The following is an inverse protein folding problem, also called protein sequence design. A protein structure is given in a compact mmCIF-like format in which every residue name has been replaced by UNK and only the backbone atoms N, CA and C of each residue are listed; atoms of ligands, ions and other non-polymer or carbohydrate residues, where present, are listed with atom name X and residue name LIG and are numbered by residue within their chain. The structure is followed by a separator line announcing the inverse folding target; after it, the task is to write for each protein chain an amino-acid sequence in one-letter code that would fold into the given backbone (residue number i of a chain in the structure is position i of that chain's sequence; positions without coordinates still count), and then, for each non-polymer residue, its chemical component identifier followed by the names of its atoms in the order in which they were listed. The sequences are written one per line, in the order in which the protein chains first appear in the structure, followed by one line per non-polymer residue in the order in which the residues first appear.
data_IF_233412984148
#
_entry.id   IF_233412984148
#
_cell.length_a   1.000
_cell.length_b   1.000
_cell.length_c   1.000
_cell.angle_alpha   90.00
_cell.angle_beta   90.00
_cell.angle_gamma   90.00
#
_symmetry.space_group_name_H-M   'P 1'
#
loop_
_entity.id
_entity.type
_entity.pdbx_description
1 polymer ?
#
# COMPACT_ATOMS: atom_id res chain seq x y z
N UNK A 1 -20.18 -6.57 -7.56
CA UNK A 1 -21.87 -5.78 -7.24
C UNK A 1 -22.13 -6.29 -6.38
N UNK A 2 -22.56 -7.45 -5.71
CA UNK A 2 -23.17 -8.09 -4.58
C UNK A 2 -23.34 -7.51 -3.44
N UNK A 3 -21.78 -6.61 -3.17
CA UNK A 3 -21.44 -5.79 -1.87
C UNK A 3 -21.70 -4.38 -1.93
N UNK A 4 -22.23 -3.84 -3.04
CA UNK A 4 -22.83 -2.65 -3.41
C UNK A 4 -21.34 -1.37 -3.27
N UNK A 5 -20.35 -2.68 -3.80
CA UNK A 5 -18.76 -1.05 -3.77
C UNK A 5 -19.09 -0.16 -4.84
N UNK A 6 -18.71 1.04 -4.83
CA UNK A 6 -18.81 2.16 -5.76
C UNK A 6 -17.18 2.94 -6.33
N UNK A 7 -16.18 2.33 -5.32
CA UNK A 7 -14.87 2.57 -5.21
C UNK A 7 -13.58 1.83 -5.30
N UNK A 8 -13.15 2.20 -5.85
CA UNK A 8 -11.46 1.62 -5.58
C UNK A 8 -10.24 2.51 -5.21
N UNK A 9 -9.40 2.24 -4.13
CA UNK A 9 -8.70 2.83 -4.07
C UNK A 9 -7.03 1.68 -4.87
N UNK A 10 -5.89 2.61 -4.92
CA UNK A 10 -5.02 1.89 -5.12
C UNK A 10 -3.83 1.56 -4.48
N UNK A 11 -3.12 0.93 -4.10
CA UNK A 11 -2.23 0.85 -3.38
C UNK A 11 -0.51 1.75 -3.95
N UNK A 12 -0.54 1.83 -5.26
CA UNK A 12 0.34 1.92 -6.18
C UNK A 12 -0.17 1.97 -7.39
N UNK A 13 0.65 2.44 -8.79
CA UNK A 13 0.16 2.46 -9.59
C UNK A 13 1.08 1.58 -10.35
N UNK A 14 1.54 0.57 -10.43
CA UNK A 14 2.13 -0.08 -11.04
C UNK A 14 1.25 -1.58 -12.03
N UNK A 15 1.73 -1.65 -13.12
CA UNK A 15 0.80 -2.25 -14.36
C UNK A 15 -0.14 -3.40 -13.79
N UNK A 16 0.29 -4.29 -12.52
CA UNK A 16 -0.41 -5.02 -12.25
C UNK A 16 -1.48 -4.97 -11.14
N UNK A 17 -0.91 -3.58 -10.89
CA UNK A 17 -2.13 -3.48 -9.60
C UNK A 17 -3.45 -2.35 -10.82
N UNK A 18 -3.16 -1.82 -11.38
CA UNK A 18 -4.16 -1.14 -12.41
C UNK A 18 -4.96 -1.29 -13.34
N UNK A 19 -4.60 -3.09 -13.73
CA UNK A 19 -5.11 -3.39 -14.94
C UNK A 19 -6.66 -3.35 -15.17
N UNK A 20 -7.82 -3.29 -14.38
CA UNK A 20 -8.84 -3.57 -13.94
C UNK A 20 -9.45 -1.94 -14.11
N UNK A 21 -8.52 -1.29 -13.89
CA UNK A 21 -9.22 0.45 -13.66
C UNK A 21 -10.26 0.57 -15.09
N UNK A 22 -9.69 0.48 -16.49
CA UNK A 22 -10.75 0.95 -17.34
C UNK A 22 -12.26 0.26 -17.19
N UNK A 23 -11.91 -0.88 -17.12
CA UNK A 23 -13.03 -1.61 -16.86
C UNK A 23 -13.94 -1.63 -15.56
N UNK A 24 -13.23 -1.35 -14.33
CA UNK A 24 -14.57 -0.81 -13.46
C UNK A 24 -14.46 0.57 -13.55
N UNK A 25 -13.99 1.53 -14.04
CA UNK A 25 -14.69 2.92 -14.67
C UNK A 25 -15.71 3.21 -15.63
N UNK A 26 -15.97 2.27 -16.42
CA UNK A 26 -16.95 1.94 -17.33
C UNK A 26 -18.15 0.81 -16.53
N UNK A 27 -17.69 0.34 -15.78
CA UNK A 27 -18.72 -0.03 -14.88
C UNK A 27 -19.08 0.96 -13.92
N UNK A 28 -18.95 2.14 -13.92
CA UNK A 28 -19.26 3.19 -12.88
C UNK A 28 -18.83 3.13 -11.63
N UNK A 29 -17.37 2.33 -11.38
CA UNK A 29 -16.51 2.90 -9.91
C UNK A 29 -15.74 4.21 -10.20
N UNK A 30 -15.58 5.04 -9.15
CA UNK A 30 -14.53 6.16 -9.09
C UNK A 30 -12.83 5.22 -8.31
N UNK A 31 -12.19 5.66 -9.04
CA UNK A 31 -10.75 4.97 -8.66
C UNK A 31 -9.74 6.55 -7.79
N UNK A 32 -9.38 6.04 -6.58
CA UNK A 32 -8.56 6.82 -6.15
C UNK A 32 -7.42 6.37 -6.21
N UNK A 33 -6.04 7.22 -6.33
CA UNK A 33 -4.56 7.02 -6.34
C UNK A 33 -3.86 8.52 -5.38
N UNK A 34 -2.65 7.80 -5.33
CA UNK A 34 -1.42 9.24 -4.85
C UNK A 34 -1.87 9.92 -5.60
N UNK A 35 -1.25 10.99 -5.97
CA UNK A 35 -1.10 12.48 -6.81
C UNK A 35 0.57 12.07 -7.39
N UNK A 36 1.21 11.09 -6.49
CA UNK A 36 3.00 10.71 -6.91
C UNK A 36 2.59 10.04 -7.97
N UNK A 37 1.85 9.00 -7.95
CA UNK A 37 1.50 7.66 -8.90
C UNK A 37 0.28 7.68 -10.03
N UNK A 38 -0.29 9.05 -9.85
CA UNK A 38 -1.55 9.15 -10.65
C UNK A 38 -1.31 9.09 -12.42
N UNK A 39 0.29 8.88 -13.02
CA UNK A 39 1.13 9.50 -14.06
C UNK A 39 0.48 8.23 -14.26
N UNK A 40 0.95 6.92 -13.98
CA UNK A 40 0.66 5.51 -13.99
C UNK A 40 -0.31 5.11 -14.22
N UNK A 41 -1.77 6.05 -13.82
CA UNK A 41 -2.35 5.61 -14.32
C UNK A 41 -3.41 5.91 -15.72
N UNK A 42 -3.76 5.19 -16.45
CA UNK A 42 -4.88 5.28 -17.45
C UNK A 42 -5.85 6.91 -17.65
N UNK A 43 -6.12 6.75 -15.77
CA UNK A 43 -7.24 7.81 -15.60
C UNK A 43 -7.90 7.30 -14.43
N UNK A 44 -8.21 8.45 -13.59
CA UNK A 44 -8.76 8.27 -12.08
C UNK A 44 -9.58 9.35 -12.23
N UNK A 45 -10.54 9.64 -10.40
CA UNK A 45 -10.96 10.40 -10.01
C UNK A 45 -10.85 10.83 -8.77
N UNK A 46 -10.54 10.27 -8.02
CA UNK A 46 -9.82 11.30 -7.09
C UNK A 46 -7.90 11.19 -6.51
N UNK A 47 -7.85 11.83 -5.80
CA UNK A 47 -6.51 11.73 -5.11
C UNK A 47 -6.27 11.57 -3.75
N UNK A 48 -5.60 10.61 -3.48
CA UNK A 48 -5.46 9.77 -2.12
C UNK A 48 -5.12 11.07 -1.47
N UNK A 49 -4.56 11.20 -0.24
CA UNK A 49 -3.88 11.78 0.68
C UNK A 49 -2.92 10.84 2.04
N UNK A 50 -1.89 10.90 2.59
CA UNK A 50 -2.10 10.77 3.56
C UNK A 50 -2.61 11.05 5.00
N UNK A 51 -2.87 10.18 6.18
CA UNK A 51 -3.47 10.10 7.14
C UNK A 51 -4.89 10.41 7.14
N UNK A 52 -5.65 9.91 5.81
CA UNK A 52 -6.95 10.45 5.65
C UNK A 52 -7.50 9.05 5.74
N UNK A 53 -8.76 9.14 5.92
CA UNK A 53 -10.01 7.69 6.40
C UNK A 53 -10.58 7.59 4.84
N UNK A 54 -10.63 6.55 4.41
CA UNK A 54 -11.33 5.05 3.55
C UNK A 54 -12.65 5.08 4.23
N UNK A 55 -13.62 5.18 3.58
CA UNK A 55 -14.75 4.37 4.53
C UNK A 55 -15.29 3.23 3.78
N UNK A 56 -15.60 2.03 4.36
CA UNK A 56 -15.78 1.16 3.37
C UNK A 56 -16.99 0.23 4.21
N UNK A 57 -18.51 0.77 4.01
CA UNK A 57 -19.21 0.38 4.96
C UNK A 57 -19.34 0.77 5.90
N UNK A 58 -18.88 0.33 7.11
CA UNK A 58 -18.74 0.46 8.63
C UNK A 58 -17.25 0.54 8.91
N UNK A 59 -16.49 0.21 8.42
CA UNK A 59 -14.95 -0.19 8.30
C UNK A 59 -14.27 1.12 7.73
N UNK A 60 -13.29 1.60 8.30
CA UNK A 60 -12.61 3.44 8.11
C UNK A 60 -10.84 1.99 8.33
N UNK A 61 -10.52 3.01 6.99
CA UNK A 61 -8.96 2.15 6.58
C UNK A 61 -8.26 4.17 6.56
N UNK A 62 -7.35 3.91 7.17
CA UNK A 62 -6.48 4.92 7.16
C UNK A 62 -5.63 4.61 6.27
N UNK A 63 -5.04 5.76 5.58
CA UNK A 63 -4.37 6.00 4.66
C UNK A 63 -2.77 6.14 5.40
N UNK A 64 -1.53 5.62 5.07
CA UNK A 64 -0.27 5.77 5.12
C UNK A 64 0.06 5.75 4.15
N UNK A 65 1.31 6.87 3.62
CA UNK A 65 1.94 7.26 2.53
C UNK A 65 3.18 6.09 3.11
N UNK A 66 4.07 5.44 2.50
CA UNK A 66 5.38 4.40 2.37
C UNK A 66 5.57 4.68 1.21
N UNK A 67 6.34 5.62 0.40
CA UNK A 67 6.84 5.61 -0.56
C UNK A 67 8.50 4.83 -0.42
N UNK A 68 8.79 4.44 -1.68
CA UNK A 68 9.91 3.71 -1.93
C UNK A 68 10.02 2.55 -3.28
N UNK A 69 8.74 1.52 -2.81
CA UNK A 69 8.70 0.44 -3.84
C UNK A 69 8.24 1.38 -5.01
N UNK A 70 7.11 2.07 -4.93
CA UNK A 70 6.69 3.53 -5.80
C UNK A 70 6.82 4.90 -5.05
N UNK A 71 6.57 6.06 -5.85
CA UNK A 71 6.70 7.25 -4.88
C UNK A 71 5.41 7.78 -4.14
N UNK A 72 4.41 7.22 -5.28
CA UNK A 72 3.14 7.20 -4.04
C UNK A 72 2.56 5.64 -3.61
N UNK A 73 3.73 4.95 -3.13
CA UNK A 73 2.80 4.01 -2.78
C UNK A 73 2.33 4.19 -1.41
N UNK A 74 1.19 3.35 -1.39
CA UNK A 74 -0.14 3.85 0.09
C UNK A 74 -0.66 2.57 1.38
N UNK A 75 -0.28 2.15 2.15
CA UNK A 75 -0.64 1.59 3.10
C UNK A 75 -2.02 1.49 3.43
N UNK A 76 -3.31 0.90 3.64
CA UNK A 76 -4.43 0.81 4.29
C UNK A 76 -4.82 -0.13 5.79
N UNK A 77 -4.27 0.96 6.77
CA UNK A 77 -4.92 -0.14 8.22
C UNK A 77 -6.00 0.15 8.49
N UNK A 78 -6.70 -0.91 8.63
CA UNK A 78 -7.84 -1.16 9.45
C UNK A 78 -8.02 -0.39 10.76
N UNK A 79 -9.15 0.43 10.98
CA UNK A 79 -8.96 1.29 12.18
C UNK A 79 -10.20 0.05 12.92
N UNK A 80 -9.42 0.44 14.44
CA UNK A 80 -9.94 -1.35 15.49
C UNK A 80 -9.64 -2.49 15.19
N UNK A 81 -9.35 -2.56 14.24
CA UNK A 81 -8.47 -4.38 13.69
C UNK A 81 -6.80 -4.20 13.76
N UNK A 82 -6.47 -5.31 14.04
CA UNK A 82 -4.62 -4.99 13.84
C UNK A 82 -4.23 -5.41 12.38
N UNK A 83 -5.32 -5.10 11.25
CA UNK A 83 -4.50 -5.42 9.93
C UNK A 83 -4.19 -4.25 9.35
N UNK A 84 -3.26 -4.84 8.05
CA UNK A 84 -2.72 -3.67 7.52
C UNK A 84 -2.63 -4.19 5.75
N UNK A 85 -3.35 -3.64 4.64
CA UNK A 85 -2.73 -3.53 3.20
C UNK A 85 -1.69 -3.05 2.88
N UNK A 86 -0.40 -3.77 2.80
CA UNK A 86 0.80 -3.10 2.64
C UNK A 86 0.95 -2.96 1.22
N UNK A 87 0.04 -3.15 0.54
CA UNK A 87 -0.04 -3.03 -1.25
C UNK A 87 2.13 -3.96 -1.33
N UNK A 88 2.74 -3.05 -2.46
CA UNK A 88 4.39 -3.68 -2.41
C UNK A 88 5.18 -2.83 -1.32
N UNK A 89 4.46 -2.91 -0.72
CA UNK A 89 5.60 -2.14 1.10
C UNK A 89 6.38 -2.87 1.40
N UNK A 90 5.38 -4.18 2.03
CA UNK A 90 6.56 -4.98 3.13
C UNK A 90 5.66 -6.28 2.65
N UNK A 91 7.06 -7.97 2.52
CA UNK A 91 6.71 -8.73 2.36
C UNK A 91 7.44 -9.38 3.71
N UNK A 92 6.63 -10.83 3.38
CA UNK A 92 7.71 -11.59 4.51
C UNK A 92 8.95 -11.64 4.20
N UNK A 93 10.14 -11.39 4.78
CA UNK A 93 11.15 -11.46 4.68
C UNK A 93 11.79 -10.24 4.13
N UNK A 94 11.00 -9.27 4.01
CA UNK A 94 11.56 -7.85 3.01
C UNK A 94 11.17 -6.81 2.54
N UNK A 95 11.52 -5.41 2.31
CA UNK A 95 10.66 -4.77 1.56
C UNK A 95 10.69 -5.17 0.30
N UNK A 96 9.01 -4.26 -0.44
CA UNK A 96 9.01 -4.41 -1.91
C UNK A 96 10.78 -4.06 -2.69
N UNK A 97 10.30 -4.17 -3.56
CA UNK A 97 11.22 -4.10 -4.64
C UNK A 97 11.76 -2.98 -4.97
N UNK A 98 12.40 -2.39 -5.35
CA UNK A 98 12.90 -0.85 -5.56
C UNK A 98 13.47 -0.64 -6.93
N UNK A 99 13.92 -1.49 -7.96
CA UNK A 99 14.89 -1.48 -8.80
C UNK A 99 14.07 -0.63 -9.99
N UNK A 100 12.92 -0.61 -9.81
CA UNK A 100 12.00 0.04 -11.13
C UNK A 100 11.74 0.98 -11.05
N UNK A 101 11.56 2.11 -12.16
CA UNK A 101 11.65 3.77 -12.16
C UNK A 101 10.71 4.22 -10.96
N UNK A 102 11.48 5.20 -10.32
CA UNK A 102 10.87 5.63 -9.02
C UNK A 102 10.78 5.39 -8.05
N UNK A 103 11.57 3.85 -7.67
CA UNK A 103 11.66 2.92 -6.87
C UNK A 103 12.98 3.54 -5.77
N UNK A 104 13.29 3.63 -5.07
CA UNK A 104 14.59 4.04 -3.66
C UNK A 104 14.26 3.38 -2.52
N UNK A 105 15.46 2.47 -2.44
CA UNK A 105 15.61 1.34 -1.48
C UNK A 105 15.70 2.18 0.13
N UNK A 106 16.79 3.26 0.39
CA UNK A 106 16.45 3.84 1.55
C UNK A 106 15.35 4.68 1.98
N UNK A 107 14.41 4.71 1.07
CA UNK A 107 13.11 5.69 1.23
C UNK A 107 12.17 4.56 1.60
N UNK A 108 12.06 3.76 0.90
CA UNK A 108 11.19 2.09 1.53
C UNK A 108 11.74 1.84 3.13
N UNK A 109 12.55 1.31 3.19
CA UNK A 109 13.51 1.24 4.53
C UNK A 109 13.19 2.85 5.58
N UNK A 110 13.13 3.83 5.14
CA UNK A 110 12.38 4.56 6.23
C UNK A 110 10.98 4.65 6.71
N UNK A 111 10.23 4.83 5.30
CA UNK A 111 8.31 4.12 5.39
C UNK A 111 8.10 3.26 6.13
N UNK A 112 9.31 1.71 6.44
CA UNK A 112 8.70 0.69 6.66
C UNK A 112 9.17 1.08 8.37
N UNK A 113 10.54 1.40 8.47
CA UNK A 113 10.76 1.86 9.91
C UNK A 113 9.77 3.10 10.64
N UNK A 114 9.40 3.70 10.15
CA UNK A 114 8.95 4.97 10.75
C UNK A 114 7.29 4.97 10.82
N UNK A 115 6.78 4.69 9.68
CA UNK A 115 5.44 4.01 9.77
C UNK A 115 4.75 2.76 9.74
N UNK A 116 5.49 1.90 9.77
CA UNK A 116 4.96 0.66 9.77
C UNK A 116 5.59 -0.15 10.81
N UNK A 117 6.53 0.08 11.13
CA UNK A 117 7.13 -0.60 12.95
C UNK A 117 7.00 0.31 13.58
N UNK A 118 6.10 1.19 14.17
CA UNK A 118 5.53 1.31 15.32
C UNK A 118 4.01 1.06 15.18
N UNK A 119 4.10 0.15 14.26
CA UNK A 119 2.17 -0.26 14.64
C UNK A 119 2.50 -1.61 15.78
N UNK A 120 1.42 -1.81 16.16
CA UNK A 120 1.69 -3.09 17.33
C UNK A 120 1.84 -4.12 16.13
N UNK A 121 3.04 -5.48 17.42
CA UNK A 121 3.23 -6.01 16.88
C UNK A 121 2.73 -7.51 16.52
N UNK A 122 1.63 -7.10 16.57
CA UNK A 122 0.23 -8.40 15.83
C UNK A 122 -0.45 -8.14 14.99
N UNK A 123 0.05 -6.79 14.70
CA UNK A 123 -0.59 -6.14 13.08
C UNK A 123 -0.17 -7.20 11.81
N UNK A 124 -1.35 -8.00 11.20
CA UNK A 124 -1.36 -8.60 10.21
C UNK A 124 -1.39 -8.01 9.15
N UNK A 125 0.20 -8.10 8.22
CA UNK A 125 0.24 -7.87 6.70
C UNK A 125 -0.22 -8.05 6.00
N UNK A 126 -1.39 -7.98 4.81
CA UNK A 126 -1.64 -8.31 3.83
C UNK A 126 -0.93 -7.63 2.71
N UNK A 127 -0.34 -8.26 2.14
CA UNK A 127 1.05 -7.25 0.79
C UNK A 127 0.19 -7.94 -0.69
N UNK A 128 0.40 -7.35 -1.53
CA UNK A 128 0.05 -7.13 -2.79
C UNK A 128 0.53 -8.31 -3.06
N UNK A 129 1.11 -9.08 -3.33
CA UNK A 129 1.65 -10.45 -3.68
C UNK A 129 2.10 -11.58 -2.70
N UNK A 130 1.95 -12.74 -2.74
CA UNK A 130 2.31 -14.34 -1.92
C UNK A 130 1.36 -14.11 -0.49
N UNK A 131 2.10 -14.51 0.36
CA UNK A 131 1.44 -14.60 1.30
C UNK A 131 1.86 -13.84 2.55
N UNK A 132 1.03 -13.97 3.89
CA UNK A 132 0.89 -12.92 4.70
C UNK A 132 1.83 -12.69 5.84
N UNK A 133 2.15 -11.29 6.28
CA UNK A 133 3.17 -11.56 7.69
C UNK A 133 2.58 -11.11 8.58
N UNK A 134 3.50 -10.56 9.80
CA UNK A 134 2.96 -9.97 11.15
C UNK A 134 4.21 -8.44 11.06
N UNK A 135 3.66 -7.66 11.27
CA UNK A 135 4.81 -6.42 12.17
C UNK A 135 5.68 -7.08 12.81
N UNK A 136 5.55 -7.42 13.87
CA UNK A 136 6.07 -8.40 14.68
C UNK A 136 6.89 -9.11 14.36
N UNK A 137 6.82 -10.17 13.28
CA UNK A 137 7.37 -10.85 12.63
C UNK A 137 9.02 -10.55 11.82
N UNK A 138 8.15 -9.61 10.91
CA UNK A 138 9.19 -8.64 10.18
C UNK A 138 10.77 -8.00 10.95
N UNK A 139 9.84 -6.88 12.15
CA UNK A 139 10.26 -5.78 12.34
C UNK A 139 11.64 -6.15 13.06
N UNK A 140 12.30 -7.18 13.81
CA UNK A 140 13.57 -7.51 13.96
C UNK A 140 14.82 -7.45 12.97
N UNK A 141 13.98 -8.22 11.44
CA UNK A 141 15.21 -8.51 10.51
C UNK A 141 15.35 -7.13 9.78
N UNK A 142 14.64 -5.65 9.85
CA UNK A 142 15.22 -4.49 9.95
C UNK A 142 16.22 -4.17 9.39
N UNK A 143 17.95 -4.00 10.18
CA UNK A 143 18.95 -3.89 9.80
C UNK A 143 19.36 -5.14 8.79
N UNK A 144 19.24 -6.47 8.36
CA UNK A 144 19.36 -7.29 7.56
C UNK A 144 19.46 -6.84 6.16
N UNK A 145 17.92 -6.12 6.16
CA UNK A 145 17.63 -5.53 4.90
C UNK A 145 18.56 -4.66 4.49
N UNK A 146 18.73 -3.65 5.53
CA UNK A 146 19.65 -2.82 5.27
C UNK A 146 21.21 -2.96 4.86
N UNK A 147 21.65 -4.07 5.45
CA UNK A 147 23.08 -5.03 5.61
C UNK A 147 23.38 -5.20 3.95
N UNK A 148 22.23 -5.88 3.73
CA UNK A 148 22.10 -6.67 2.48
C UNK A 148 21.39 -6.15 0.98
N UNK A 149 21.24 -4.38 1.85
CA UNK A 149 20.86 -3.14 0.15
C UNK A 149 19.40 -3.73 -0.44
N UNK A 150 18.38 -4.78 0.13
CA UNK A 150 17.74 -4.99 -0.84
C UNK A 150 16.82 -5.86 0.52
#
# INVERSE_FOLDING_TARGET
QALGGRRVVETHGHWDHIQAVPELRDAGYSVGVTAQDAAMLPSYDEVLEDDDVVEVGRLRLRTIHTPGHTPGSMCFLLEGHPVLLSGDTLFPGGPGATHFEGGDFPTIIESIDRRLFTLPPETIVLPGHGERTTIGAERPHLQEWVDRGW
#
